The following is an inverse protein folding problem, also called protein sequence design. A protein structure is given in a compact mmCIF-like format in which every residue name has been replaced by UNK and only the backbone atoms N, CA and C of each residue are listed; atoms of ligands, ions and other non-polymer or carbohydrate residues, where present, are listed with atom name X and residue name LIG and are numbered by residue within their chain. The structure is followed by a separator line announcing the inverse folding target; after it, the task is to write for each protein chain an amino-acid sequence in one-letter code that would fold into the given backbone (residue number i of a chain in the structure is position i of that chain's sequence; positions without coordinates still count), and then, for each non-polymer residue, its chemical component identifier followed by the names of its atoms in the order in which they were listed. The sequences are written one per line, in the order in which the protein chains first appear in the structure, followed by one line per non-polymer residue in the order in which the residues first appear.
data_IF_255881134485
#
_entry.id   IF_255881134485
#
_cell.length_a   1.000
_cell.length_b   1.000
_cell.length_c   1.000
_cell.angle_alpha   90.00
_cell.angle_beta   90.00
_cell.angle_gamma   90.00
#
_symmetry.space_group_name_H-M   'P 1'
#
loop_
_entity.id
_entity.type
_entity.pdbx_description
1 polymer ?
#
# COMPACT_ATOMS: atom_id res chain seq x y z
N UNK A 1 6.69 -35.70 4.52
CA UNK A 1 6.52 -34.33 5.04
C UNK A 1 5.05 -33.08 4.85
N UNK A 2 4.67 -33.84 5.82
CA UNK A 2 2.50 -32.80 5.16
C UNK A 2 2.60 -31.58 6.14
N UNK A 3 2.17 -30.37 5.62
CA UNK A 3 2.02 -29.25 6.52
C UNK A 3 0.96 -29.71 7.69
N UNK A 4 0.39 -30.24 7.72
CA UNK A 4 -0.50 -31.04 8.92
C UNK A 4 0.49 -31.19 9.94
N UNK A 5 1.23 -32.36 9.59
CA UNK A 5 1.95 -32.77 10.55
C UNK A 5 3.23 -32.07 11.52
N UNK A 6 3.05 -30.64 10.90
CA UNK A 6 3.76 -29.81 11.71
C UNK A 6 3.05 -28.39 12.53
N UNK A 7 2.15 -29.13 12.36
CA UNK A 7 1.05 -28.39 13.09
C UNK A 7 0.33 -27.25 11.99
N UNK A 8 0.11 -26.83 11.06
CA UNK A 8 -0.63 -25.71 9.83
C UNK A 8 -1.76 -26.23 10.25
N UNK A 9 -2.72 -26.35 10.98
CA UNK A 9 -4.89 -26.63 10.40
C UNK A 9 -5.00 -25.36 9.69
N UNK A 10 -4.78 -24.57 9.86
CA UNK A 10 -5.02 -23.49 8.90
C UNK A 10 -4.41 -23.05 7.48
N UNK A 11 -4.77 -23.61 6.47
CA UNK A 11 -3.91 -24.07 5.03
C UNK A 11 -4.18 -22.96 3.91
N UNK A 12 -3.82 -21.69 3.34
CA UNK A 12 -3.95 -21.18 2.41
C UNK A 12 -3.42 -21.43 1.44
N UNK A 13 -3.47 -21.95 -0.23
CA UNK A 13 -3.15 -21.83 -1.38
C UNK A 13 -3.76 -21.13 -2.37
N UNK A 14 -2.32 -20.58 -3.53
CA UNK A 14 -2.72 -19.57 -4.30
C UNK A 14 -2.86 -20.25 -5.88
N UNK A 15 -3.79 -20.42 -6.11
CA UNK A 15 -4.09 -20.84 -8.01
C UNK A 15 -4.59 -20.24 -8.79
N UNK A 16 -4.33 -20.45 -9.90
CA UNK A 16 -4.90 -20.00 -11.15
C UNK A 16 -6.39 -20.33 -11.47
N UNK A 17 -7.50 -19.59 -11.75
CA UNK A 17 -8.33 -19.99 -12.23
C UNK A 17 -8.98 -21.43 -12.84
N UNK A 18 -7.94 -21.39 -13.75
CA UNK A 18 -8.28 -22.64 -14.38
C UNK A 18 -7.92 -24.03 -13.48
N UNK A 19 -7.91 -23.91 -12.74
CA UNK A 19 -7.90 -25.15 -11.33
C UNK A 19 -9.13 -25.39 -10.56
N UNK A 20 -9.91 -24.45 -10.63
CA UNK A 20 -11.20 -24.08 -9.90
C UNK A 20 -11.86 -25.89 -9.87
N UNK A 21 -11.98 -26.37 -11.01
CA UNK A 21 -12.11 -27.78 -10.75
C UNK A 21 -11.62 -28.61 -9.86
N UNK A 22 -10.74 -28.53 -9.47
CA UNK A 22 -9.51 -29.17 -8.13
C UNK A 22 -10.27 -29.25 -6.95
N UNK A 23 -10.68 -27.44 -6.57
CA UNK A 23 -10.72 -27.08 -5.26
C UNK A 23 -11.58 -27.84 -4.41
N UNK A 24 -12.52 -28.14 -4.88
CA UNK A 24 -13.43 -28.95 -3.89
C UNK A 24 -13.10 -30.37 -3.83
N UNK A 25 -12.70 -31.24 -4.35
CA UNK A 25 -11.46 -32.52 -4.30
C UNK A 25 -10.43 -32.17 -3.48
N UNK A 26 -9.18 -31.17 -3.25
CA UNK A 26 -8.64 -31.21 -2.67
C UNK A 26 -8.91 -31.03 -1.06
N UNK A 27 -9.88 -30.11 -0.93
CA UNK A 27 -10.15 -29.65 0.49
C UNK A 27 -10.98 -31.09 0.93
N UNK A 28 -11.54 -31.82 0.18
CA UNK A 28 -11.83 -33.16 0.80
C UNK A 28 -10.84 -34.30 1.12
N UNK A 29 -9.82 -34.01 0.30
CA UNK A 29 -8.54 -34.77 0.61
C UNK A 29 -7.79 -34.73 1.70
N UNK A 30 -7.43 -33.23 1.94
CA UNK A 30 -6.67 -32.26 3.17
C UNK A 30 -7.51 -32.94 4.61
N UNK A 31 -9.11 -32.91 4.53
CA UNK A 31 -10.03 -33.04 5.44
C UNK A 31 -9.93 -34.52 5.89
N UNK A 32 -9.85 -35.41 4.97
CA UNK A 32 -9.85 -36.87 5.15
C UNK A 32 -7.91 -37.09 5.40
N UNK A 33 -7.33 -36.90 5.24
CA UNK A 33 -5.56 -36.87 5.39
C UNK A 33 -5.48 -36.34 6.82
N UNK A 34 -6.46 -35.09 7.02
CA UNK A 34 -6.15 -34.83 8.74
C UNK A 34 -6.84 -35.04 9.50
N UNK A 35 -7.64 -36.39 9.41
CA UNK A 35 -8.73 -36.24 10.40
C UNK A 35 -9.90 -35.42 10.27
N UNK A 36 -10.27 -34.52 9.72
CA UNK A 36 -10.72 -32.71 9.98
C UNK A 36 -10.22 -32.05 10.83
N UNK A 37 -8.91 -32.29 11.79
CA UNK A 37 -8.25 -31.32 12.17
C UNK A 37 -7.03 -30.39 10.78
N UNK A 38 -7.59 -30.38 10.11
CA UNK A 38 -7.05 -29.01 9.11
C UNK A 38 -7.81 -29.05 7.91
N UNK A 39 -8.48 -27.56 7.37
CA UNK A 39 -9.03 -26.73 6.52
C UNK A 39 -7.24 -26.48 5.65
N UNK A 40 -7.95 -26.14 4.42
CA UNK A 40 -7.73 -25.87 3.09
C UNK A 40 -8.81 -24.78 2.51
N UNK A 41 -8.10 -23.39 2.38
CA UNK A 41 -8.49 -22.34 1.85
C UNK A 41 -7.79 -22.39 0.44
N UNK A 42 -8.51 -22.00 -0.80
CA UNK A 42 -7.43 -22.05 -1.99
C UNK A 42 -8.54 -20.54 -2.68
N UNK A 43 -7.38 -19.64 -2.80
CA UNK A 43 -7.69 -18.38 -3.43
C UNK A 43 -7.45 -18.59 -5.09
N UNK A 44 -8.30 -18.43 -5.84
CA UNK A 44 -8.15 -18.35 -7.28
C UNK A 44 -7.69 -16.97 -7.81
N UNK A 45 -7.17 -17.29 -7.70
CA UNK A 45 -6.49 -15.69 -9.33
C UNK A 45 -6.88 -15.34 -10.31
N UNK A 46 -7.60 -14.76 -10.80
CA UNK A 46 -7.65 -14.47 -12.69
C UNK A 46 -6.60 -14.26 -13.37
N UNK A 47 -7.15 -14.77 -14.49
CA UNK A 47 -5.72 -14.55 -16.01
C UNK A 47 -5.67 -12.60 -15.47
N UNK A 48 -4.45 -11.98 -15.32
CA UNK A 48 -4.50 -11.09 -15.76
C UNK A 48 -3.97 -10.64 -17.44
N UNK A 49 -4.63 -9.28 -17.98
CA UNK A 49 -4.57 -9.27 -19.57
C UNK A 49 -3.29 -7.91 -19.48
N UNK A 50 -2.48 -8.25 -19.93
CA UNK A 50 -1.19 -6.69 -20.50
C UNK A 50 -2.16 -5.97 -21.29
N UNK A 51 -1.64 -4.82 -20.94
CA UNK A 51 -2.42 -3.53 -22.08
C UNK A 51 -1.03 -2.69 -22.27
N UNK A 52 -1.32 -1.94 -22.88
CA UNK A 52 -0.24 -0.55 -23.34
C UNK A 52 -1.36 0.57 -24.34
N UNK A 53 -1.32 2.02 -23.20
CA UNK A 53 -1.97 2.80 -24.06
C UNK A 53 -3.89 2.22 -23.47
N UNK A 54 -3.88 1.58 -23.27
CA UNK A 54 -5.27 1.23 -22.96
C UNK A 54 -5.80 0.07 -24.14
N UNK A 55 -4.88 -0.96 -25.08
CA UNK A 55 -4.76 -1.64 -25.62
C UNK A 55 -4.61 -2.48 -25.25
N UNK A 56 -5.19 -3.83 -25.62
CA UNK A 56 -4.76 -5.23 -24.97
C UNK A 56 -3.36 -5.13 -26.27
N UNK A 57 -2.09 -5.80 -25.41
CA UNK A 57 -0.91 -6.13 -25.91
C UNK A 57 -1.34 -7.47 -26.95
N UNK A 58 -0.56 -7.67 -28.06
CA UNK A 58 -0.88 -8.95 -28.84
C UNK A 58 0.10 -9.72 -28.64
N UNK A 59 -0.24 -10.86 -27.61
CA UNK A 59 0.93 -11.98 -27.42
C UNK A 59 1.10 -12.75 -28.51
N UNK A 60 2.13 -13.24 -29.13
CA UNK A 60 2.37 -14.19 -30.25
C UNK A 60 3.19 -15.55 -29.84
N UNK A 61 2.90 -16.59 -29.76
CA UNK A 61 2.76 -17.83 -29.63
C UNK A 61 3.42 -18.26 -30.89
N UNK A 62 3.29 -17.95 -32.46
CA UNK A 62 4.09 -18.32 -32.83
C UNK A 62 5.18 -17.23 -33.88
N UNK A 63 5.60 -16.38 -32.70
CA UNK A 63 6.55 -15.41 -33.60
C UNK A 63 7.31 -15.43 -32.22
N UNK A 64 7.15 -16.14 -31.26
CA UNK A 64 8.12 -16.12 -30.09
C UNK A 64 7.88 -14.67 -29.06
N UNK A 65 7.26 -13.90 -29.04
CA UNK A 65 6.80 -12.21 -28.68
C UNK A 65 5.63 -13.07 -27.41
N UNK A 66 6.34 -13.13 -26.31
CA UNK A 66 5.66 -13.39 -24.73
C UNK A 66 5.88 -12.32 -23.93
N UNK A 67 5.11 -11.93 -23.41
CA UNK A 67 5.67 -11.05 -22.09
C UNK A 67 6.27 -11.98 -20.91
N UNK A 68 7.29 -11.93 -20.50
CA UNK A 68 7.12 -12.65 -18.96
C UNK A 68 7.33 -11.92 -18.06
N UNK A 69 7.24 -12.61 -16.83
CA UNK A 69 7.22 -11.44 -15.57
C UNK A 69 8.67 -10.72 -15.59
N UNK A 70 9.64 -11.34 -16.07
CA UNK A 70 11.09 -10.47 -15.59
C UNK A 70 10.80 -9.37 -16.53
N UNK A 71 10.53 -9.55 -17.80
CA UNK A 71 9.96 -8.80 -18.52
C UNK A 71 9.07 -7.30 -17.83
N UNK A 72 7.93 -7.67 -17.28
CA UNK A 72 7.29 -6.65 -16.57
C UNK A 72 8.25 -6.39 -15.54
N UNK A 73 8.77 -7.00 -14.73
CA UNK A 73 9.64 -6.23 -13.55
C UNK A 73 10.90 -5.71 -14.25
N UNK A 74 11.54 -5.92 -15.40
CA UNK A 74 12.67 -4.96 -15.65
C UNK A 74 11.67 -3.86 -16.12
N UNK A 75 10.55 -3.45 -17.07
CA UNK A 75 10.41 -2.59 -17.67
C UNK A 75 9.82 -1.75 -16.03
N UNK A 76 8.79 -2.02 -15.27
CA UNK A 76 8.51 -0.84 -14.11
C UNK A 76 8.83 -1.31 -13.13
N UNK A 77 9.63 -2.11 -12.40
CA UNK A 77 10.03 -2.82 -11.30
C UNK A 77 9.08 -3.38 -10.33
N UNK A 78 9.89 -4.41 -9.37
CA UNK A 78 9.18 -5.47 -8.57
C UNK A 78 8.26 -4.91 -8.03
N UNK A 79 8.28 -3.54 -7.18
CA UNK A 79 7.32 -3.38 -6.57
C UNK A 79 5.87 -2.81 -6.54
N UNK A 80 6.58 -1.74 -8.14
CA UNK A 80 5.17 -1.46 -8.38
C UNK A 80 4.70 -2.99 -9.31
N UNK A 81 5.49 -4.00 -9.58
CA UNK A 81 4.54 -5.27 -10.27
C UNK A 81 3.46 -5.61 -9.01
N UNK A 82 4.55 -5.64 -7.70
CA UNK A 82 3.75 -6.16 -6.67
C UNK A 82 2.22 -5.28 -6.21
N UNK A 83 2.69 -3.89 -5.64
CA UNK A 83 1.76 -3.48 -5.62
C UNK A 83 0.38 -3.38 -6.28
N UNK A 84 0.41 -2.87 -7.43
CA UNK A 84 -0.50 -3.37 -8.76
C UNK A 84 -1.64 -4.22 -8.94
N UNK A 85 -0.30 -5.67 -8.76
CA UNK A 85 -1.08 -6.90 -8.56
C UNK A 85 -2.24 -6.88 -7.28
N UNK A 86 -1.79 -6.34 -6.19
CA UNK A 86 -2.51 -6.29 -4.75
C UNK A 86 -3.38 -5.41 -4.91
N UNK A 87 -3.83 -4.46 -5.72
CA UNK A 87 -5.31 -3.84 -5.38
C UNK A 87 -6.48 -4.18 -6.04
N UNK A 88 -6.16 -5.73 -6.27
CA UNK A 88 -7.57 -6.06 -6.60
C UNK A 88 -7.88 -7.47 -5.95
N UNK A 89 -9.37 -7.83 -6.15
CA UNK A 89 -9.57 -9.16 -5.42
C UNK A 89 -9.16 -10.36 -6.39
N UNK A 90 -8.51 -11.31 -5.56
CA UNK A 90 -8.25 -12.07 -6.65
C UNK A 90 -8.70 -12.95 -7.54
N UNK A 91 -10.15 -12.93 -7.55
CA UNK A 91 -11.15 -13.25 -8.11
C UNK A 91 -11.69 -12.31 -9.42
N UNK A 92 -11.00 -11.35 -9.25
CA UNK A 92 -11.50 -10.15 -10.74
C UNK A 92 -10.73 -9.80 -11.29
N UNK A 93 -11.32 -9.97 -12.55
CA UNK A 93 -10.08 -9.55 -13.70
C UNK A 93 -8.93 -8.70 -13.59
N UNK A 94 -7.65 -8.28 -13.76
CA UNK A 94 -6.65 -7.47 -13.89
C UNK A 94 -6.45 -7.54 -15.06
N UNK A 95 -6.48 -5.80 -15.47
CA UNK A 95 -5.67 -5.56 -16.45
C UNK A 95 -4.83 -4.58 -16.47
N UNK A 96 -3.82 -4.97 -16.67
CA UNK A 96 -1.98 -4.29 -16.37
C UNK A 96 -1.60 -4.01 -17.14
N UNK A 97 -1.97 -2.05 -17.35
CA UNK A 97 -1.27 -1.38 -18.62
C UNK A 97 0.23 -0.45 -18.29
N UNK A 98 0.79 -1.02 -18.90
CA UNK A 98 2.47 -0.44 -18.92
C UNK A 98 2.94 0.52 -19.33
N UNK A 99 1.63 1.65 -19.64
CA UNK A 99 1.89 2.70 -19.78
C UNK A 99 1.40 3.53 -18.65
N UNK A 100 -0.24 3.05 -18.18
CA UNK A 100 -0.39 3.49 -16.98
C UNK A 100 0.30 3.49 -15.70
N UNK A 101 0.80 2.14 -15.49
CA UNK A 101 1.50 1.45 -14.07
C UNK A 101 2.78 2.93 -14.55
N UNK A 102 3.40 3.34 -15.26
CA UNK A 102 4.83 4.24 -15.02
C UNK A 102 4.30 5.92 -15.37
N UNK A 103 3.04 6.23 -15.40
CA UNK A 103 2.27 7.40 -15.19
C UNK A 103 2.57 8.21 -13.49
N UNK A 104 3.33 9.22 -13.46
CA UNK A 104 3.30 10.36 -12.38
C UNK A 104 2.44 10.64 -12.03
N UNK A 105 0.45 9.95 -12.37
CA UNK A 105 -0.45 10.56 -11.94
C UNK A 105 -0.92 9.98 -10.83
N UNK A 106 -2.01 11.21 -10.50
CA UNK A 106 -3.72 10.78 -8.83
C UNK A 106 -4.16 9.13 -9.51
N UNK A 107 -3.76 8.62 -10.72
CA UNK A 107 -4.85 8.06 -11.13
C UNK A 107 -3.94 6.16 -10.72
N UNK A 108 -2.39 6.34 -10.39
CA UNK A 108 -1.39 5.49 -10.09
C UNK A 108 -1.47 5.19 -8.60
N UNK A 109 -2.37 4.36 -8.27
CA UNK A 109 -2.48 4.14 -6.90
C UNK A 109 -0.60 4.09 -6.27
N UNK A 110 0.45 3.22 -6.72
CA UNK A 110 1.57 3.00 -6.52
C UNK A 110 2.47 4.05 -6.55
N UNK A 111 2.29 5.13 -7.27
CA UNK A 111 3.12 6.44 -7.59
C UNK A 111 2.55 7.43 -6.01
N UNK A 112 1.51 7.33 -6.44
CA UNK A 112 0.79 8.04 -5.44
C UNK A 112 0.84 7.98 -3.95
N UNK A 113 0.67 6.79 -3.11
CA UNK A 113 0.87 6.48 -2.33
C UNK A 113 2.49 6.48 -2.21
N UNK A 114 3.64 6.05 -2.75
CA UNK A 114 4.86 5.83 -2.59
C UNK A 114 5.38 7.73 -2.71
N UNK A 115 4.95 8.53 -3.51
CA UNK A 115 4.84 9.89 -3.08
C UNK A 115 4.47 10.80 -1.76
N UNK A 116 2.89 10.51 -1.35
CA UNK A 116 2.85 10.75 0.07
C UNK A 116 4.15 10.52 1.04
N UNK A 117 4.48 8.97 0.75
CA UNK A 117 6.07 9.07 1.96
C UNK A 117 7.26 9.72 1.74
N UNK A 118 7.52 10.27 0.35
CA UNK A 118 8.57 10.45 0.27
C UNK A 118 8.67 11.93 0.45
N UNK A 119 7.16 12.87 -0.07
CA UNK A 119 6.73 14.16 0.86
C UNK A 119 6.89 14.47 1.91
N UNK A 120 6.76 13.33 3.00
CA UNK A 120 7.00 13.22 4.48
C UNK A 120 7.93 13.16 4.73
N UNK A 121 9.21 12.55 4.01
CA UNK A 121 10.80 13.05 4.35
C UNK A 121 11.20 14.14 3.88
N UNK A 122 10.44 14.76 2.33
CA UNK A 122 10.86 16.36 2.17
C UNK A 122 10.16 17.23 2.99
N UNK A 123 9.50 17.02 3.98
CA UNK A 123 8.62 17.75 4.90
C UNK A 123 10.07 17.68 5.96
N UNK A 124 10.38 16.92 6.74
CA UNK A 124 11.29 16.74 7.21
C UNK A 124 12.89 17.54 7.33
N UNK A 125 13.14 17.62 5.91
CA UNK A 125 14.01 18.14 5.31
C UNK A 125 14.16 19.63 5.42
N UNK A 126 12.98 19.87 5.08
CA UNK A 126 12.63 21.32 4.94
C UNK A 126 12.17 22.15 6.61
N UNK A 127 11.88 21.08 7.22
CA UNK A 127 11.57 21.54 9.02
C UNK A 127 13.21 21.77 9.34
N UNK A 128 14.18 21.11 9.19
CA UNK A 128 15.71 21.60 9.67
C UNK A 128 16.41 22.54 8.93
N UNK A 129 15.98 23.25 7.99
CA UNK A 129 16.20 24.14 6.80
C UNK A 129 15.80 25.40 7.77
N UNK A 130 14.54 25.10 7.92
CA UNK A 130 13.61 26.73 8.52
C UNK A 130 12.97 26.81 9.65
N UNK A 131 13.70 25.86 10.72
CA UNK A 131 13.62 25.66 12.01
C UNK A 131 14.30 24.68 12.79
N UNK A 132 15.35 25.07 12.19
CA UNK A 132 16.85 24.25 12.54
C UNK A 132 17.02 23.55 14.27
N UNK A 133 16.80 24.58 15.14
CA UNK A 133 16.43 24.47 16.81
C UNK A 133 15.48 23.78 17.44
N UNK A 134 14.44 23.62 16.05
CA UNK A 134 13.31 22.68 16.66
C UNK A 134 13.57 21.07 16.73
N UNK A 135 13.46 20.24 17.52
CA UNK A 135 13.88 19.29 18.25
C UNK A 135 12.87 18.38 17.62
N UNK A 136 12.92 17.70 16.65
CA UNK A 136 11.94 17.10 15.73
C UNK A 136 12.82 15.27 16.12
N UNK A 137 13.09 15.23 17.56
CA UNK A 137 13.86 13.43 17.59
C UNK A 137 12.07 12.88 17.68
N UNK A 138 12.35 11.13 17.84
CA UNK A 138 11.10 10.78 17.81
C UNK A 138 10.96 10.67 19.52
N UNK A 139 11.21 11.33 20.52
CA UNK A 139 10.50 11.43 21.65
C UNK A 139 10.30 12.53 21.91
N UNK A 140 10.36 14.21 21.09
CA UNK A 140 10.42 14.97 21.39
C UNK A 140 8.61 14.87 20.33
N UNK A 141 8.50 14.36 18.97
CA UNK A 141 7.46 14.24 18.33
C UNK A 141 6.62 13.62 19.14
N UNK A 142 6.76 12.53 20.04
CA UNK A 142 5.73 11.59 20.99
C UNK A 142 5.01 12.34 21.75
N UNK A 143 6.19 13.18 22.24
CA UNK A 143 5.59 14.15 23.24
C UNK A 143 4.78 15.44 22.57
N UNK A 144 5.03 15.60 21.62
CA UNK A 144 4.02 17.19 21.49
C UNK A 144 2.72 17.00 21.68
N UNK A 145 2.13 18.38 21.54
CA UNK A 145 0.45 18.71 21.66
C UNK A 145 -0.29 18.23 21.06
N UNK A 146 -0.45 17.14 20.81
CA UNK A 146 -1.80 17.10 19.54
C UNK A 146 -2.96 17.63 19.55
N UNK A 147 -3.20 18.43 20.70
CA UNK A 147 -4.22 19.57 20.63
C UNK A 147 -4.45 20.12 20.34
N UNK A 148 -3.48 20.86 19.20
CA UNK A 148 -2.93 22.11 18.40
C UNK A 148 -3.62 21.96 16.73
N UNK A 149 -3.97 20.49 16.77
CA UNK A 149 -4.32 19.84 15.51
C UNK A 149 -5.49 20.10 15.32
N UNK A 150 -6.10 21.32 14.79
CA UNK A 150 -6.97 21.70 15.16
C UNK A 150 -8.26 21.91 13.95
N UNK A 151 -7.74 21.86 12.38
CA UNK A 151 -7.79 22.28 11.25
C UNK A 151 -8.68 20.84 11.04
N UNK A 152 -9.42 21.26 10.12
CA UNK A 152 -10.37 20.04 9.47
C UNK A 152 -9.39 18.96 8.66
N UNK A 153 -8.69 19.31 7.63
CA UNK A 153 -7.52 18.54 6.90
C UNK A 153 -6.98 18.00 8.00
N UNK A 154 -6.15 18.28 9.14
CA UNK A 154 -5.48 17.47 10.02
C UNK A 154 -6.79 16.51 10.07
N UNK A 155 -7.90 16.51 11.14
CA UNK A 155 -8.47 16.17 11.24
C UNK A 155 -9.01 14.95 11.18
N UNK A 156 -9.17 14.73 9.49
CA UNK A 156 -9.56 13.90 8.61
C UNK A 156 -8.10 12.81 8.64
N UNK A 157 -6.88 13.25 8.89
CA UNK A 157 -5.94 12.71 8.59
C UNK A 157 -5.83 11.88 9.55
N UNK A 158 -5.98 12.35 10.64
CA UNK A 158 -6.00 11.37 11.91
C UNK A 158 -6.91 10.42 11.94
N UNK A 159 -8.35 11.11 11.56
CA UNK A 159 -9.26 9.62 11.65
C UNK A 159 -8.75 8.27 11.03
N UNK A 160 -8.35 8.43 9.80
CA UNK A 160 -7.84 7.46 9.02
C UNK A 160 -6.42 7.10 9.38
N UNK A 161 -5.56 7.15 10.01
CA UNK A 161 -4.34 6.96 11.13
C UNK A 161 -4.68 6.05 12.16
N UNK A 162 -6.19 6.49 13.30
CA UNK A 162 -6.79 5.36 13.78
C UNK A 162 -7.82 4.75 13.34
N UNK A 163 -7.93 4.49 12.13
CA UNK A 163 -8.26 3.19 11.69
C UNK A 163 -7.17 2.13 11.00
N UNK A 164 -5.99 2.62 11.15
CA UNK A 164 -5.23 1.61 10.53
C UNK A 164 -5.38 -0.30 11.22
N UNK A 165 -5.08 -0.41 12.99
CA UNK A 165 -5.16 -1.32 13.29
C UNK A 165 -6.53 -2.01 12.94
N UNK A 166 -7.27 -1.75 12.96
CA UNK A 166 -8.50 -2.29 12.34
C UNK A 166 -8.97 -2.68 10.86
N UNK A 167 -8.19 -1.66 9.79
CA UNK A 167 -8.19 -2.20 8.53
C UNK A 167 -7.07 -3.38 8.55
N UNK A 168 -5.97 -3.16 8.76
CA UNK A 168 -4.79 -4.49 8.68
C UNK A 168 -5.55 -5.71 9.31
N UNK A 169 -6.13 -5.83 10.08
CA UNK A 169 -6.91 -7.14 11.35
C UNK A 169 -7.79 -7.60 10.30
N UNK A 170 -9.23 -6.62 9.84
CA UNK A 170 -9.92 -7.19 8.89
C UNK A 170 -9.43 -7.38 7.30
N UNK A 171 -8.28 -7.29 7.00
CA UNK A 171 -7.70 -7.62 6.07
C UNK A 171 -7.13 -9.13 5.89
N UNK A 172 -6.25 -9.21 7.45
CA UNK A 172 -5.88 -10.38 7.52
C UNK A 172 -7.16 -11.27 7.72
N UNK A 173 -7.76 -11.26 8.39
CA UNK A 173 -9.15 -12.05 8.67
C UNK A 173 -10.19 -12.91 7.35
N UNK A 174 -9.95 -11.57 7.01
CA UNK A 174 -10.64 -11.76 5.06
C UNK A 174 -9.76 -12.53 4.04
N UNK A 175 -8.50 -12.26 4.25
CA UNK A 175 -7.56 -12.39 3.08
C UNK A 175 -7.46 -11.95 2.32
N UNK A 176 -7.93 -10.74 2.46
CA UNK A 176 -8.54 -9.71 1.23
C UNK A 176 -6.99 -8.01 1.15
N UNK A 177 -5.71 -8.84 0.55
CA UNK A 177 -4.50 -7.79 0.71
C UNK A 177 -5.26 -6.40 0.00
N UNK A 178 -6.00 -6.29 -0.83
CA UNK A 178 -6.46 -5.28 -1.46
C UNK A 178 -7.30 -3.77 -0.77
N UNK A 179 -7.72 -4.41 0.57
CA UNK A 179 -7.78 -3.63 1.28
C UNK A 179 -6.80 -2.19 2.18
N UNK A 180 -5.75 -2.82 1.82
CA UNK A 180 -4.15 -2.10 2.31
C UNK A 180 -4.12 -1.17 1.46
N UNK A 181 -4.39 -1.98 0.10
CA UNK A 181 -4.20 -0.73 -1.31
C UNK A 181 -4.57 0.36 -1.47
N UNK A 182 -6.09 0.18 -0.63
CA UNK A 182 -7.46 1.32 -1.34
C UNK A 182 -6.61 1.67 -0.09
N UNK A 183 -7.03 1.52 1.26
CA UNK A 183 -6.30 2.55 2.82
C UNK A 183 -5.12 3.50 3.04
N UNK A 184 -4.41 2.86 2.13
CA UNK A 184 -3.43 3.77 1.93
C UNK A 184 -3.10 4.53 0.72
N UNK A 185 -3.84 4.22 -0.23
CA UNK A 185 -4.34 5.64 -1.01
C UNK A 185 -5.13 6.86 -0.30
N UNK A 186 -6.02 6.50 0.50
CA UNK A 186 -7.26 7.11 1.08
C UNK A 186 -6.11 8.34 1.85
N UNK A 187 -5.61 7.19 2.59
CA UNK A 187 -4.46 8.06 3.41
C UNK A 187 -3.46 9.03 2.57
N UNK A 188 -3.07 8.47 1.97
CA UNK A 188 -1.73 9.59 0.57
C UNK A 188 -2.70 10.71 0.23
N UNK A 189 -4.54 10.65 -0.38
CA UNK A 189 -4.96 11.24 -0.77
C UNK A 189 -5.24 13.03 -0.10
N UNK A 190 -5.36 11.89 1.31
CA UNK A 190 -5.93 13.18 2.37
C UNK A 190 -4.74 13.84 3.10
N UNK A 191 -3.44 13.04 2.99
CA UNK A 191 -2.36 13.57 3.58
C UNK A 191 -1.64 14.99 2.38
N UNK A 192 -2.21 14.34 0.90
CA UNK A 192 -2.04 15.26 0.04
C UNK A 192 -2.79 16.25 0.13
N UNK A 193 -3.91 16.24 0.02
CA UNK A 193 -5.22 17.41 0.31
C UNK A 193 -4.62 18.03 1.59
N UNK A 194 -4.08 18.25 3.03
CA UNK A 194 -3.95 18.77 3.87
C UNK A 194 -2.37 19.58 3.24
N UNK A 195 -1.34 18.86 2.40
CA UNK A 195 -0.21 19.69 2.30
C UNK A 195 -0.72 20.65 1.35
N UNK A 196 -1.82 20.60 0.24
CA UNK A 196 -1.90 21.50 -0.70
C UNK A 196 -2.66 22.80 -0.16
N UNK A 197 -3.38 22.37 0.58
CA UNK A 197 -4.15 23.60 2.05
C UNK A 197 -3.21 24.38 2.08
N UNK A 198 -1.94 24.24 2.67
CA UNK A 198 -0.69 25.06 3.35
C UNK A 198 -0.40 25.94 1.57
N UNK A 199 -0.55 25.65 0.95
CA UNK A 199 -0.03 26.54 -0.64
C UNK A 199 -1.70 27.72 -0.96
N UNK A 200 -2.33 27.50 -0.49
CA UNK A 200 -3.74 28.49 -0.49
C UNK A 200 -3.64 29.52 0.83
N UNK A 201 -3.65 28.78 2.03
CA UNK A 201 -3.48 29.32 3.02
C UNK A 201 -1.79 29.13 4.28
N UNK A 202 -1.40 29.88 4.51
CA UNK A 202 0.23 29.76 4.72
C UNK A 202 0.09 29.31 6.26
N UNK A 203 -1.34 29.79 7.32
CA UNK A 203 -1.51 29.15 8.21
C UNK A 203 -1.72 27.97 8.69
N UNK A 204 -1.88 27.21 7.40
CA UNK A 204 -2.20 25.83 7.21
C UNK A 204 -0.58 24.89 6.60
N UNK A 205 0.19 25.32 6.46
CA UNK A 205 1.44 25.02 6.65
C UNK A 205 2.41 24.07 7.77
N UNK A 206 2.33 23.04 7.11
CA UNK A 206 3.17 22.00 7.99
C UNK A 206 3.94 22.79 8.93
N UNK A 207 4.96 23.62 8.30
CA UNK A 207 5.87 24.21 9.15
C UNK A 207 5.36 25.80 9.30
N UNK A 208 5.51 26.30 10.53
CA UNK A 208 5.56 27.71 11.37
C UNK A 208 6.28 28.08 11.79
N UNK A 209 7.25 29.03 11.26
CA UNK A 209 8.72 29.09 12.05
C UNK A 209 8.49 30.14 12.60
N UNK A 210 7.42 30.84 13.48
CA UNK A 210 7.11 31.50 14.33
C UNK A 210 6.21 30.92 15.69
N UNK A 211 5.49 29.47 14.76
CA UNK A 211 4.98 28.59 16.07
C UNK A 211 5.16 26.91 16.01
N UNK A 212 6.92 27.10 16.73
CA UNK A 212 7.40 25.51 16.97
C UNK A 212 6.44 24.69 17.61
N UNK A 213 5.54 24.70 18.49
CA UNK A 213 4.44 23.78 19.09
C UNK A 213 3.97 23.37 18.18
N UNK A 214 2.95 24.34 17.27
CA UNK A 214 2.07 24.07 15.99
C UNK A 214 3.48 22.86 14.98
N UNK A 215 4.19 23.47 14.78
CA UNK A 215 5.46 22.65 13.88
C UNK A 215 5.33 21.02 13.94
N UNK A 216 6.05 21.41 15.41
CA UNK A 216 6.49 20.20 16.21
C UNK A 216 4.61 18.94 16.29
N UNK A 217 3.84 19.27 16.64
CA UNK A 217 2.71 18.31 16.43
C UNK A 217 2.22 18.18 15.16
N UNK A 218 2.50 18.81 13.70
CA UNK A 218 2.20 18.94 12.59
C UNK A 218 3.32 17.77 12.08
N UNK A 219 4.70 17.75 12.26
CA UNK A 219 5.43 16.69 12.29
C UNK A 219 5.49 15.38 12.72
N UNK A 220 4.80 15.29 14.05
CA UNK A 220 4.09 14.15 14.78
C UNK A 220 3.21 13.74 13.83
N UNK A 221 2.16 14.59 13.10
CA UNK A 221 1.41 14.09 11.88
C UNK A 221 2.16 13.21 10.85
N UNK A 222 2.70 14.25 10.76
CA UNK A 222 2.85 13.67 9.08
C UNK A 222 4.59 12.46 9.33
N UNK A 223 4.92 12.09 10.75
CA UNK A 223 5.87 10.68 11.17
C UNK A 223 5.14 9.75 10.84
N UNK A 224 3.78 9.99 11.81
CA UNK A 224 2.92 8.77 11.80
C UNK A 224 2.09 8.50 10.76
N UNK A 225 2.04 9.49 9.59
CA UNK A 225 1.73 8.69 7.76
C UNK A 225 2.66 8.60 7.60
N UNK A 226 3.94 8.12 7.64
CA UNK A 226 5.03 7.86 7.06
C UNK A 226 5.25 6.85 7.85
N UNK A 227 5.23 6.60 8.96
CA UNK A 227 5.32 5.11 9.42
C UNK A 227 3.93 4.19 8.87
N UNK A 228 2.89 4.57 9.43
CA UNK A 228 1.64 3.75 8.53
C UNK A 228 1.72 3.36 6.99
N UNK A 229 2.09 4.01 6.28
CA UNK A 229 2.25 4.13 4.51
C UNK A 229 3.55 2.97 4.52
N UNK A 230 4.48 3.28 5.48
CA UNK A 230 5.67 2.27 5.45
C UNK A 230 5.41 0.74 5.95
N UNK A 231 4.31 0.74 7.02
CA UNK A 231 4.29 -0.54 7.77
C UNK A 231 3.20 -1.28 6.37
N UNK A 232 2.31 -0.56 5.81
CA UNK A 232 1.41 -1.16 4.35
C UNK A 232 2.08 -1.65 3.57
N UNK A 233 2.88 -0.72 2.55
CA UNK A 233 3.54 -0.73 1.91
C UNK A 233 4.61 -2.56 2.10
N UNK A 234 5.33 -2.46 3.61
CA UNK A 234 6.11 -3.56 3.83
C UNK A 234 5.10 -4.81 3.69
N UNK A 235 3.86 -5.20 4.22
CA UNK A 235 2.98 -6.24 3.66
C UNK A 235 2.46 -6.97 2.51
N UNK A 236 2.96 -5.74 1.66
CA UNK A 236 3.38 -6.15 -0.13
C UNK A 236 4.67 -6.70 -0.16
N UNK A 237 5.77 -6.51 0.65
CA UNK A 237 6.78 -6.36 0.42
C UNK A 237 7.31 -5.47 -0.80
N UNK A 238 7.09 -4.58 -0.36
CA UNK A 238 7.17 -3.37 -1.23
C UNK A 238 8.60 -2.42 0.05
N UNK A 239 9.36 -1.62 -0.85
CA UNK A 239 10.09 -0.86 -0.47
C UNK A 239 9.74 0.63 -0.58
N UNK A 240 9.77 1.48 0.54
CA UNK A 240 8.85 2.86 0.48
C UNK A 240 10.05 3.72 -0.15
N UNK A 241 9.66 4.59 -1.10
CA UNK A 241 10.33 5.99 -1.73
C UNK A 241 10.92 6.73 -0.46
N UNK A 242 11.96 7.02 -0.18
CA UNK A 242 12.05 8.06 0.64
C UNK A 242 12.02 9.40 -0.53
N UNK A 243 12.67 9.39 -1.58
CA UNK A 243 12.77 10.38 -2.47
C UNK A 243 12.23 10.01 -3.70
N UNK A 244 11.21 10.83 -4.70
CA UNK A 244 11.11 10.65 -6.43
C UNK A 244 12.18 11.23 -7.03
N UNK A 245 12.60 10.64 -7.54
CA UNK A 245 13.79 10.83 -8.87
C UNK A 245 12.81 11.21 -9.77
#
# INVERSE_FOLDING_TARGET
WNKHERGYDRQINIWGADHGGYVKRMQAAVTAASEGKAALTVKLCQMVRLMDKGEPMKMSKRAGNFVTLRDLVDAVGKDVVRFYLLTRKPDAPLDFDLTAVKEQSRDNMVFYVHYAHARGHSVFRMAGEQVPDLDVSDAALAGADLTLLSEESEQAVLRLLSEWPRVIEAAAEAEEPHRIAYYLYDLASAFHGWWSKGKEDTALRFIQADDPAVTLARLALVKAVRIVIASGLAVFGVEPVEELT
#
